data_IF_828940491844
#
_entry.id   IF_828940491844
#
_cell.length_a   1.000
_cell.length_b   1.000
_cell.length_c   1.000
_cell.angle_alpha   90.00
_cell.angle_beta   90.00
_cell.angle_gamma   90.00
#
_symmetry.space_group_name_H-M   'P 1'
#
loop_
_entity.id
_entity.type
_entity.pdbx_description
1 polymer ?
#
# COMPACT_ATOMS: atom_id res chain seq x y z
N UNK A 1 -27.98 15.82 -10.69
CA UNK A 1 -27.57 15.04 -12.21
C UNK A 1 -27.73 13.81 -12.19
N UNK A 2 -28.58 13.13 -13.16
CA UNK A 2 -28.86 11.65 -13.13
C UNK A 2 -27.55 11.38 -14.41
N UNK A 3 -26.52 10.67 -13.72
CA UNK A 3 -25.89 10.30 -14.65
C UNK A 3 -25.97 9.55 -15.74
N UNK A 4 -26.05 9.53 -16.91
CA UNK A 4 -26.33 8.79 -17.83
C UNK A 4 -25.28 7.55 -18.32
N UNK A 5 -25.07 6.92 -18.47
CA UNK A 5 -24.15 6.35 -18.98
C UNK A 5 -24.09 6.36 -20.16
N UNK A 6 -22.72 6.55 -20.61
CA UNK A 6 -22.63 7.10 -21.88
C UNK A 6 -21.94 5.94 -22.71
N UNK A 7 -20.93 5.16 -21.80
CA UNK A 7 -20.34 4.19 -22.31
C UNK A 7 -19.78 3.73 -21.45
N UNK A 8 -19.46 1.94 -21.82
CA UNK A 8 -18.57 1.28 -20.61
C UNK A 8 -17.42 0.69 -21.11
N UNK A 9 -16.20 0.57 -20.85
CA UNK A 9 -15.30 -0.65 -21.13
C UNK A 9 -15.13 -1.67 -19.51
N UNK A 10 -15.45 -2.77 -19.70
CA UNK A 10 -15.14 -3.53 -19.05
C UNK A 10 -13.34 -3.88 -19.17
N UNK A 11 -12.39 -4.06 -18.43
CA UNK A 11 -10.75 -3.76 -17.82
C UNK A 11 -10.61 -5.24 -17.13
N UNK A 12 -10.36 -6.59 -17.15
CA UNK A 12 -9.90 -7.40 -16.77
C UNK A 12 -8.33 -7.33 -16.89
N UNK A 13 -7.93 -6.92 -15.32
CA UNK A 13 -6.57 -6.92 -14.58
C UNK A 13 -6.10 -8.34 -13.78
N UNK A 14 -4.94 -8.70 -14.98
CA UNK A 14 -3.82 -9.53 -14.68
C UNK A 14 -3.25 -9.26 -13.40
N UNK A 15 -3.68 -10.16 -12.61
CA UNK A 15 -2.75 -10.15 -11.21
C UNK A 15 -1.58 -10.95 -10.99
N UNK A 16 -0.33 -10.37 -9.87
CA UNK A 16 1.00 -10.83 -10.22
C UNK A 16 0.76 -11.27 -8.57
N UNK A 17 1.47 -12.17 -8.03
CA UNK A 17 1.82 -12.83 -6.93
C UNK A 17 2.65 -12.15 -6.43
N UNK A 18 2.26 -12.03 -4.77
CA UNK A 18 3.24 -10.55 -4.33
C UNK A 18 4.49 -11.63 -3.58
N UNK A 19 4.69 -12.88 -4.21
CA UNK A 19 6.52 -13.54 -4.29
C UNK A 19 7.29 -12.99 -5.31
N UNK A 20 6.36 -12.08 -6.26
CA UNK A 20 7.55 -12.23 -7.60
C UNK A 20 7.56 -9.99 -7.27
N UNK A 21 9.24 -10.14 -7.60
CA UNK A 21 9.48 -8.86 -8.07
C UNK A 21 9.18 -8.42 -9.06
N UNK A 22 8.75 -7.15 -8.84
CA UNK A 22 8.18 -6.44 -10.28
C UNK A 22 9.11 -5.21 -10.87
N UNK A 23 9.53 -5.20 -11.74
CA UNK A 23 10.63 -4.58 -12.34
C UNK A 23 10.19 -3.64 -13.43
N UNK A 24 9.47 -2.60 -13.05
CA UNK A 24 8.60 -1.25 -14.66
C UNK A 24 9.63 -0.72 -15.13
N UNK A 25 9.51 -0.70 -16.51
CA UNK A 25 10.87 -0.39 -17.55
C UNK A 25 9.96 0.85 -18.10
N UNK A 26 10.38 1.77 -18.12
CA UNK A 26 9.64 3.19 -18.96
C UNK A 26 10.51 3.38 -20.18
N UNK A 27 10.47 3.03 -21.21
CA UNK A 27 11.40 2.60 -22.53
C UNK A 27 9.99 2.74 -23.89
N UNK A 28 11.07 3.39 -24.79
CA UNK A 28 10.46 3.44 -26.11
C UNK A 28 10.98 2.26 -26.71
N UNK A 29 11.78 1.16 -26.00
CA UNK A 29 12.38 -0.07 -26.16
C UNK A 29 11.55 -1.53 -25.81
N UNK A 30 10.45 -2.14 -26.43
CA UNK A 30 10.15 -3.42 -25.95
C UNK A 30 10.71 -4.11 -24.85
N UNK A 31 12.10 -4.12 -25.87
CA UNK A 31 13.26 -5.19 -25.31
C UNK A 31 13.70 -5.07 -24.65
N UNK A 32 13.82 -4.01 -23.84
CA UNK A 32 15.25 -3.31 -23.04
C UNK A 32 14.90 -4.05 -21.58
N UNK A 33 15.79 -4.46 -21.06
CA UNK A 33 16.17 -5.37 -19.51
C UNK A 33 15.14 -6.28 -19.48
N UNK A 34 14.54 -7.39 -20.86
CA UNK A 34 13.85 -8.33 -20.39
C UNK A 34 15.12 -9.17 -19.84
N UNK A 35 16.00 -9.47 -19.94
CA UNK A 35 16.86 -10.19 -19.34
C UNK A 35 16.80 -10.56 -17.95
N UNK A 36 16.41 -9.29 -17.10
CA UNK A 36 16.01 -9.00 -15.65
C UNK A 36 14.91 -10.29 -15.28
N UNK A 37 14.13 -10.44 -16.21
CA UNK A 37 13.57 -11.89 -15.99
C UNK A 37 14.02 -13.07 -15.29
N UNK A 38 14.97 -12.97 -15.52
CA UNK A 38 16.23 -14.00 -14.75
C UNK A 38 16.54 -13.89 -13.22
N UNK A 39 16.53 -12.39 -12.48
CA UNK A 39 17.03 -12.09 -11.42
C UNK A 39 16.37 -13.16 -10.42
N UNK A 40 17.06 -13.42 -9.21
CA UNK A 40 17.42 -14.00 -8.07
C UNK A 40 17.51 -12.97 -6.83
N UNK A 41 16.41 -12.49 -6.18
CA UNK A 41 16.54 -11.51 -5.14
C UNK A 41 15.91 -12.09 -3.66
N UNK A 42 17.15 -12.13 -2.95
CA UNK A 42 16.16 -12.54 -1.61
C UNK A 42 15.16 -13.30 -1.20
N UNK A 43 14.09 -13.11 -0.57
CA UNK A 43 12.87 -14.08 -0.71
C UNK A 43 12.25 -14.03 -1.77
N UNK A 44 12.22 -13.00 -2.82
CA UNK A 44 11.33 -13.30 -4.26
C UNK A 44 11.56 -14.92 -4.68
N UNK A 45 10.13 -14.85 -5.39
CA UNK A 45 10.16 -16.16 -6.04
C UNK A 45 10.99 -16.25 -7.41
N UNK A 46 10.37 -15.40 -8.09
CA UNK A 46 10.96 -14.65 -9.40
C UNK A 46 11.32 -13.03 -9.75
N UNK A 47 11.40 -12.69 -10.69
CA UNK A 47 11.35 -11.51 -11.12
C UNK A 47 10.39 -11.25 -12.05
N UNK A 48 9.71 -10.28 -12.73
CA UNK A 48 9.10 -9.80 -13.81
C UNK A 48 8.97 -8.77 -14.25
N UNK A 49 9.40 -8.17 -15.42
CA UNK A 49 9.52 -7.00 -16.37
C UNK A 49 8.36 -6.40 -16.89
N UNK A 50 8.14 -5.35 -16.86
CA UNK A 50 6.52 -4.90 -17.16
C UNK A 50 7.21 -3.11 -18.12
N UNK A 51 7.24 -3.20 -19.59
CA UNK A 51 7.09 -2.31 -20.24
C UNK A 51 6.22 -1.28 -20.05
N UNK A 52 6.55 0.13 -19.63
CA UNK A 52 5.59 1.14 -19.83
C UNK A 52 6.29 2.53 -20.73
N UNK A 53 5.08 3.21 -21.54
CA UNK A 53 5.63 4.29 -21.77
C UNK A 53 5.60 5.55 -20.84
N UNK A 54 6.32 6.73 -21.05
CA UNK A 54 6.22 7.66 -20.44
C UNK A 54 4.92 8.61 -19.88
N UNK A 55 3.94 8.34 -20.58
CA UNK A 55 2.54 8.76 -20.86
C UNK A 55 1.48 7.61 -19.76
N UNK A 56 2.12 6.80 -19.27
CA UNK A 56 1.81 5.64 -18.80
C UNK A 56 1.92 6.00 -16.94
N UNK A 57 2.53 6.48 -16.90
CA UNK A 57 3.45 6.40 -15.49
C UNK A 57 2.37 7.38 -14.55
N UNK A 58 1.85 6.65 -13.04
CA UNK A 58 1.20 7.26 -12.94
C UNK A 58 1.24 8.51 -11.74
N UNK A 59 -0.32 9.01 -11.71
CA UNK A 59 0.49 10.55 -10.86
C UNK A 59 0.07 10.37 -9.25
N UNK A 60 -0.25 8.67 -8.89
CA UNK A 60 -0.12 8.59 -7.65
C UNK A 60 0.71 7.27 -7.17
N UNK A 61 1.64 7.56 -5.81
CA UNK A 61 2.44 6.81 -6.03
C UNK A 61 1.85 5.30 -5.21
N UNK A 62 0.50 5.63 -4.72
CA UNK A 62 -0.14 4.01 -4.60
C UNK A 62 -0.03 3.41 -6.03
N UNK A 63 -0.12 3.88 -7.00
CA UNK A 63 -0.38 2.60 -8.03
C UNK A 63 1.03 2.51 -8.71
N UNK A 64 2.12 2.96 -7.94
CA UNK A 64 3.39 2.80 -7.81
C UNK A 64 3.85 1.17 -6.92
N UNK A 65 2.58 1.29 -6.21
CA UNK A 65 3.16 0.46 -4.64
C UNK A 65 3.68 -0.78 -5.10
N UNK A 66 3.02 -1.47 -6.25
CA UNK A 66 3.12 -3.22 -6.64
C UNK A 66 4.62 -3.43 -7.49
N UNK A 67 4.96 -1.92 -7.69
CA UNK A 67 6.49 -1.90 -8.37
C UNK A 67 7.51 -1.38 -7.42
N UNK A 68 8.29 -2.32 -7.68
CA UNK A 68 9.73 -3.17 -7.01
C UNK A 68 11.00 -2.20 -7.16
N UNK A 69 11.39 -2.03 -8.53
CA UNK A 69 11.85 -1.37 -9.07
C UNK A 69 11.94 -0.88 -10.69
N UNK A 70 12.04 0.50 -10.59
CA UNK A 70 11.68 1.25 -11.71
C UNK A 70 13.01 1.80 -12.62
N UNK A 71 12.88 1.89 -13.50
CA UNK A 71 14.10 1.91 -14.60
C UNK A 71 13.02 2.80 -15.41
N UNK A 72 13.97 4.27 -16.14
CA UNK A 72 13.81 5.50 -16.54
C UNK A 72 14.96 5.49 -17.48
N UNK A 73 14.44 5.10 -18.84
CA UNK A 73 15.33 4.87 -19.85
C UNK A 73 14.95 6.12 -20.97
N UNK A 74 16.08 6.65 -21.25
CA UNK A 74 15.91 7.95 -22.35
C UNK A 74 14.69 8.54 -22.61
N UNK A 75 14.24 8.85 -21.95
CA UNK A 75 12.87 10.13 -22.48
C UNK A 75 13.18 11.21 -21.40
N UNK A 76 12.93 12.54 -21.81
CA UNK A 76 12.75 13.62 -21.45
C UNK A 76 11.54 13.68 -19.96
N UNK A 77 12.15 13.45 -18.95
CA UNK A 77 11.81 13.61 -17.31
C UNK A 77 11.19 15.31 -17.08
N UNK A 78 11.36 16.00 -17.68
CA UNK A 78 10.99 17.54 -18.28
C UNK A 78 9.91 17.57 -18.17
N UNK A 79 9.55 16.84 -19.31
CA UNK A 79 8.05 16.53 -19.83
C UNK A 79 6.74 15.79 -18.83
N UNK A 80 7.60 15.02 -17.47
CA UNK A 80 6.78 14.91 -16.55
C UNK A 80 5.91 16.14 -16.12
N UNK A 81 4.57 15.68 -15.48
CA UNK A 81 3.62 16.24 -14.69
C UNK A 81 4.12 16.54 -13.22
N UNK A 82 3.90 17.78 -12.69
CA UNK A 82 4.09 17.96 -11.22
C UNK A 82 3.65 16.54 -10.20
N UNK A 83 2.31 15.99 -10.84
CA UNK A 83 2.27 15.05 -10.04
C UNK A 83 2.75 13.42 -10.61
N UNK A 84 2.97 13.48 -11.06
CA UNK A 84 3.71 12.24 -11.54
C UNK A 84 5.44 12.54 -10.64
N UNK A 85 6.02 13.90 -10.73
CA UNK A 85 7.33 13.44 -10.10
C UNK A 85 7.41 13.13 -8.85
N UNK A 86 5.62 13.94 -8.04
CA UNK A 86 5.63 13.74 -6.97
C UNK A 86 5.29 12.08 -6.14
N UNK A 87 4.67 12.00 -7.40
CA UNK A 87 4.10 10.40 -6.74
C UNK A 87 5.40 9.62 -7.28
N UNK A 88 6.44 9.69 -8.25
CA UNK A 88 7.85 8.89 -8.30
C UNK A 88 8.56 9.45 -6.58
N UNK A 89 9.04 10.58 -6.57
CA UNK A 89 9.40 10.85 -5.13
C UNK A 89 9.14 10.55 -3.82
N UNK A 90 7.55 10.06 -3.72
CA UNK A 90 6.97 9.34 -2.50
C UNK A 90 7.24 8.04 -2.84
N UNK A 91 6.58 8.13 -3.73
CA UNK A 91 7.33 6.32 -4.12
C UNK A 91 8.31 6.02 -3.15
N UNK A 92 9.31 6.38 -4.14
CA UNK A 92 10.72 6.29 -3.70
C UNK A 92 11.10 6.42 -2.05
N UNK A 93 10.66 7.07 -1.52
CA UNK A 93 10.67 7.59 -0.45
C UNK A 93 10.31 6.37 0.63
N UNK A 94 9.11 5.95 0.57
CA UNK A 94 8.25 4.75 1.32
C UNK A 94 8.81 3.41 0.49
N UNK A 95 10.01 3.25 0.25
CA UNK A 95 11.29 1.81 -0.04
C UNK A 95 11.27 1.39 -2.40
N UNK A 96 10.69 2.35 -2.50
CA UNK A 96 10.59 2.41 -4.08
C UNK A 96 12.62 2.24 -4.43
N UNK A 97 12.90 1.52 -5.59
CA UNK A 97 14.32 1.82 -6.64
C UNK A 97 13.87 2.30 -7.73
N UNK A 98 14.59 3.28 -8.17
CA UNK A 98 14.34 3.85 -8.82
C UNK A 98 15.61 4.23 -9.69
N UNK A 99 15.97 3.85 -11.10
CA UNK A 99 17.30 3.74 -11.51
C UNK A 99 16.90 4.26 -13.03
N UNK A 100 17.86 5.48 -13.60
CA UNK A 100 18.16 5.79 -14.51
C UNK A 100 19.27 6.05 -15.00
N UNK A 101 18.64 5.96 -16.57
CA UNK A 101 19.97 5.70 -17.88
C UNK A 101 20.17 7.20 -18.18
N UNK A 102 21.64 6.97 -18.13
CA UNK A 102 22.48 7.82 -18.99
C UNK A 102 22.92 7.99 -20.18
N UNK A 103 24.09 8.35 -20.38
CA UNK A 103 24.43 8.14 -21.88
C UNK A 103 24.09 9.58 -22.86
N UNK A 104 24.02 9.48 -24.18
CA UNK A 104 23.67 10.90 -24.55
C UNK A 104 22.50 11.18 -24.68
N UNK A 105 21.32 10.39 -24.06
CA UNK A 105 20.11 10.95 -23.52
C UNK A 105 20.28 11.30 -21.88
N UNK A 106 21.36 11.71 -20.92
CA UNK A 106 21.03 11.32 -19.79
C UNK A 106 20.74 12.36 -19.40
N UNK A 107 21.28 13.63 -19.75
CA UNK A 107 21.01 15.40 -19.69
C UNK A 107 19.41 15.40 -19.47
N UNK A 108 18.65 14.86 -20.73
CA UNK A 108 17.36 14.79 -20.83
C UNK A 108 16.52 14.16 -19.70
N UNK A 109 16.87 12.83 -19.87
CA UNK A 109 16.77 11.49 -18.43
C UNK A 109 16.57 12.48 -17.10
N UNK A 110 17.88 13.25 -16.37
CA UNK A 110 17.76 13.66 -15.18
C UNK A 110 17.39 15.28 -15.27
N UNK A 111 16.91 15.93 -16.40
CA UNK A 111 16.39 16.83 -16.52
C UNK A 111 15.13 17.48 -14.84
N UNK A 112 14.13 16.71 -15.39
CA UNK A 112 12.85 17.10 -14.41
C UNK A 112 13.14 15.96 -13.21
N UNK A 113 13.89 15.63 -12.64
CA UNK A 113 14.09 14.59 -11.34
C UNK A 113 14.59 15.28 -10.45
N UNK A 114 15.89 16.28 -10.25
CA UNK A 114 16.46 17.37 -9.71
C UNK A 114 17.15 16.71 -8.81
N UNK A 115 16.48 17.25 -7.30
CA UNK A 115 17.26 16.54 -5.87
C UNK A 115 16.84 14.91 -5.86
N UNK A 116 15.92 14.33 -6.60
CA UNK A 116 15.89 12.75 -6.43
C UNK A 116 17.02 12.26 -7.01
N UNK A 117 17.91 12.81 -7.82
CA UNK A 117 18.97 12.26 -8.30
C UNK A 117 20.07 12.10 -7.20
N UNK A 118 21.10 11.10 -7.62
CA UNK A 118 22.54 11.00 -6.65
C UNK A 118 23.31 12.14 -7.69
N UNK A 119 22.77 12.35 -8.44
CA UNK A 119 24.29 13.65 -9.33
C UNK A 119 23.19 14.51 -9.96
N UNK A 120 24.13 15.84 -10.24
CA UNK A 120 23.90 16.93 -11.75
C UNK A 120 24.69 16.11 -12.37
N UNK A 121 23.64 16.45 -13.30
CA UNK A 121 24.43 16.45 -14.73
C UNK A 121 25.09 17.21 -15.37
N UNK A 122 26.12 17.73 -15.89
CA UNK A 122 27.29 18.92 -16.17
C UNK A 122 27.41 18.50 -18.00
N UNK A 123 27.26 19.49 -18.64
CA UNK A 123 28.16 19.58 -19.67
C UNK A 123 28.04 18.63 -20.83
N UNK A 124 28.37 18.28 -21.89
CA UNK A 124 28.81 17.42 -22.75
C UNK A 124 28.74 15.85 -22.16
N UNK A 125 28.46 14.78 -22.55
CA UNK A 125 28.50 13.37 -22.58
C UNK A 125 30.12 13.19 -23.19
N UNK A 126 30.59 11.86 -22.46
CA UNK A 126 32.00 12.18 -23.25
C UNK A 126 31.94 10.43 -23.60
N UNK A 127 33.49 10.27 -24.20
CA UNK A 127 33.40 8.19 -23.88
C UNK A 127 34.02 7.89 -23.29
N UNK A 128 33.64 6.94 -23.32
CA UNK A 128 34.51 6.08 -21.86
C UNK A 128 34.27 4.75 -22.12
N UNK A 129 34.89 3.53 -21.23
CA UNK A 129 35.11 2.22 -21.20
C UNK A 129 34.17 1.35 -19.97
N UNK A 130 33.40 0.66 -20.02
CA UNK A 130 32.32 -0.21 -18.87
C UNK A 130 32.95 -1.11 -18.61
N UNK A 131 34.41 -1.70 -18.74
CA UNK A 131 35.36 -2.76 -17.98
C UNK A 131 35.32 -2.84 -16.55
N UNK A 132 34.94 -1.52 -15.94
CA UNK A 132 35.22 -1.45 -14.14
C UNK A 132 33.88 -2.90 -13.93
N UNK A 133 32.72 -2.87 -14.46
CA UNK A 133 31.53 -3.22 -14.63
C UNK A 133 31.57 -4.64 -14.65
N UNK A 134 32.67 -5.48 -14.83
CA UNK A 134 33.05 -6.74 -15.09
C UNK A 134 33.10 -7.26 -13.21
N UNK A 135 34.01 -6.47 -12.58
CA UNK A 135 34.00 -6.86 -11.44
C UNK A 135 32.97 -7.10 -10.58
N UNK A 136 31.63 -6.10 -11.07
CA UNK A 136 30.32 -6.36 -10.28
C UNK A 136 29.25 -7.61 -11.11
N UNK A 137 29.83 -7.77 -12.69
CA UNK A 137 28.71 -8.97 -13.32
C UNK A 137 29.70 -10.30 -12.89
N UNK A 138 30.62 -10.31 -12.36
CA UNK A 138 31.54 -11.32 -12.25
C UNK A 138 31.53 -12.26 -13.20
N UNK A 139 31.86 -11.29 -14.18
CA UNK A 139 32.25 -11.85 -15.44
C UNK A 139 33.24 -11.13 -16.53
N UNK A 140 33.61 -11.78 -17.28
CA UNK A 140 34.99 -11.05 -18.38
C UNK A 140 33.77 -9.56 -18.95
N UNK A 141 34.90 -8.86 -19.10
CA UNK A 141 34.63 -7.67 -19.89
C UNK A 141 34.41 -7.96 -21.74
N UNK A 142 34.58 -8.56 -21.87
CA UNK A 142 34.70 -9.16 -23.55
C UNK A 142 33.78 -9.05 -24.32
N UNK A 143 32.92 -8.87 -23.74
CA UNK A 143 31.41 -8.72 -24.44
C UNK A 143 30.70 -7.20 -24.37
N UNK A 144 31.43 -6.59 -23.16
CA UNK A 144 31.33 -5.39 -23.44
C UNK A 144 31.56 -4.44 -24.61
N UNK A 145 31.01 -3.07 -25.16
CA UNK A 145 31.46 -1.94 -25.41
C UNK A 145 32.99 -1.77 -25.19
N UNK A 146 33.48 -1.64 -26.08
CA UNK A 146 35.06 -1.19 -26.03
C UNK A 146 34.94 0.41 -25.17
N UNK A 147 33.99 0.76 -26.22
CA UNK A 147 33.85 2.40 -26.04
C UNK A 147 32.53 2.31 -26.05
N UNK A 148 31.97 3.67 -25.21
CA UNK A 148 30.34 4.10 -25.41
C UNK A 148 30.12 5.68 -24.52
N UNK A 149 29.38 6.10 -24.72
CA UNK A 149 28.89 7.59 -24.78
C UNK A 149 28.43 7.45 -22.78
N UNK A 150 29.42 7.94 -22.22
CA UNK A 150 29.12 8.31 -20.64
C UNK A 150 28.65 9.78 -20.57
N UNK A 151 27.24 10.07 -19.82
CA UNK A 151 26.98 11.17 -19.20
C UNK A 151 28.46 11.91 -18.08
N UNK A 152 28.27 12.66 -18.40
CA UNK A 152 29.33 13.42 -17.53
C UNK A 152 28.47 13.97 -16.38
N UNK A 153 28.43 13.41 -15.03
CA UNK A 153 27.88 13.69 -13.75
C UNK A 153 28.77 13.96 -12.41
N UNK A 154 27.88 15.06 -11.77
CA UNK A 154 28.99 15.47 -10.39
C UNK A 154 27.90 14.91 -9.88
N UNK A 155 28.69 13.98 -8.59
CA UNK A 155 27.72 13.31 -7.44
C UNK A 155 27.77 14.17 -6.56
N UNK A 156 26.06 14.30 -5.97
CA UNK A 156 26.06 14.55 -4.22
C UNK A 156 26.79 14.39 -3.43
N UNK A 157 26.61 15.42 -2.26
CA UNK A 157 27.50 14.59 -1.07
C UNK A 157 27.71 13.38 -0.41
N UNK A 158 26.32 13.04 -0.74
CA UNK A 158 26.01 11.48 -0.12
C UNK A 158 25.42 10.60 -1.37
N UNK A 159 26.35 10.67 -1.99
CA UNK A 159 26.00 9.84 -3.01
C UNK A 159 27.72 8.91 -3.52
N UNK A 160 27.24 7.65 -3.30
CA UNK A 160 28.11 6.43 -3.23
C UNK A 160 27.67 6.12 -5.15
N UNK A 161 29.62 5.83 -5.10
CA UNK A 161 29.91 5.31 -6.82
C UNK A 161 30.09 3.82 -6.57
N UNK A 162 29.90 2.91 -7.48
CA UNK A 162 29.97 1.36 -8.09
C UNK A 162 30.28 1.10 -9.54
N UNK A 163 31.75 0.77 -9.79
CA UNK A 163 32.49 0.36 -8.29
C UNK A 163 33.02 1.69 -8.34
N UNK A 164 33.91 1.87 -6.88
CA UNK A 164 33.74 2.94 -5.77
C UNK A 164 35.14 3.67 -7.06
N UNK A 165 34.79 4.58 -7.20
CA UNK A 165 35.37 5.82 -7.85
C UNK A 165 35.56 5.57 -9.58
N UNK A 166 34.82 5.21 -9.75
CA UNK A 166 34.52 4.62 -11.22
C UNK A 166 33.51 5.66 -12.37
N UNK A 167 32.55 6.30 -11.50
CA UNK A 167 31.98 7.42 -12.11
C UNK A 167 31.22 6.85 -13.29
N UNK A 168 30.28 5.52 -13.07
CA UNK A 168 29.78 4.40 -13.63
C UNK A 168 28.48 4.54 -13.51
N UNK A 169 28.33 4.03 -12.25
CA UNK A 169 26.95 4.19 -11.40
C UNK A 169 26.98 4.81 -10.27
N UNK A 170 26.20 5.99 -9.70
CA UNK A 170 25.99 6.72 -8.51
C UNK A 170 24.55 5.82 -7.75
N UNK A 171 24.73 6.23 -6.57
CA UNK A 171 23.17 6.03 -6.17
C UNK A 171 23.31 6.84 -4.19
N UNK A 172 21.78 7.04 -4.05
CA UNK A 172 21.96 7.50 -2.74
C UNK A 172 20.80 6.97 -2.27
N UNK A 173 20.44 7.38 -1.05
CA UNK A 173 19.25 7.12 -0.57
C UNK A 173 18.46 8.22 -0.30
N UNK A 174 17.20 8.05 -0.66
CA UNK A 174 15.95 9.23 -0.35
C UNK A 174 14.52 8.42 0.21
N UNK A 175 14.78 8.73 1.41
CA UNK A 175 14.27 8.20 2.22
C UNK A 175 14.40 6.68 2.44
N UNK A 176 13.22 5.91 2.53
CA UNK A 176 13.37 4.20 2.82
C UNK A 176 13.93 3.60 1.43
N UNK A 177 13.87 4.46 0.26
CA UNK A 177 14.08 3.72 -0.96
C UNK A 177 15.56 4.15 -1.12
N UNK A 178 15.76 3.96 -2.69
CA UNK A 178 17.48 3.96 -3.43
C UNK A 178 17.05 4.75 -4.97
N UNK A 179 17.52 5.64 -5.06
CA UNK A 179 17.87 6.38 -6.44
C UNK A 179 19.23 6.06 -7.09
N UNK A 180 19.56 5.44 -8.39
CA UNK A 180 20.41 5.11 -9.00
C UNK A 180 20.63 5.91 -10.23
N UNK A 181 21.84 6.32 -10.68
CA UNK A 181 21.79 7.17 -11.60
C UNK A 181 23.11 6.32 -12.63
N UNK A 182 22.77 5.21 -13.79
CA UNK A 182 23.86 5.35 -14.36
C UNK A 182 24.70 6.34 -15.67
N UNK A 183 25.63 6.32 -15.53
CA UNK A 183 26.33 7.23 -16.66
C UNK A 183 26.24 6.95 -18.40
N UNK A 184 26.13 5.57 -18.12
CA UNK A 184 25.46 4.88 -19.25
C UNK A 184 24.45 4.84 -19.97
N UNK A 185 24.14 4.09 -21.06
CA UNK A 185 22.66 3.49 -21.66
C UNK A 185 22.90 2.25 -20.91
N UNK A 186 21.56 1.67 -20.87
CA UNK A 186 21.12 0.38 -20.53
C UNK A 186 21.52 -0.13 -21.79
N UNK A 187 20.93 0.20 -22.63
CA UNK A 187 21.29 -0.73 -23.89
C UNK A 187 22.82 -1.26 -24.10
N UNK A 188 23.60 -0.26 -23.73
CA UNK A 188 25.44 -0.90 -23.95
C UNK A 188 25.70 -2.13 -22.62
N UNK A 189 24.63 -2.43 -22.29
CA UNK A 189 25.13 -3.57 -21.28
C UNK A 189 24.23 -4.91 -22.02
N UNK A 190 23.12 -4.92 -22.88
CA UNK A 190 22.31 -5.99 -23.67
C UNK A 190 23.80 -7.08 -24.06
N UNK A 191 23.46 -8.12 -24.42
CA UNK A 191 23.87 -9.25 -24.63
C UNK A 191 25.74 -9.27 -23.60
N UNK A 192 25.83 -8.68 -23.00
CA UNK A 192 27.19 -8.95 -21.78
C UNK A 192 26.52 -9.75 -20.92
N UNK A 193 27.20 -11.27 -20.56
CA UNK A 193 26.68 -12.75 -19.88
C UNK A 193 26.78 -12.10 -18.34
N UNK A 194 27.54 -11.23 -18.04
CA UNK A 194 27.10 -10.47 -16.78
C UNK A 194 25.97 -9.61 -16.03
N UNK A 195 25.26 -8.83 -17.24
CA UNK A 195 24.21 -8.21 -17.12
C UNK A 195 23.27 -8.45 -15.73
N UNK A 196 22.33 -9.71 -15.95
CA UNK A 196 21.74 -10.15 -14.78
C UNK A 196 22.30 -9.96 -13.39
N UNK A 197 24.06 -10.54 -13.40
CA UNK A 197 24.89 -10.08 -12.45
C UNK A 197 25.01 -9.08 -11.77
N UNK A 198 25.46 -7.93 -12.57
CA UNK A 198 25.25 -6.96 -12.36
C UNK A 198 24.17 -5.88 -11.39
N UNK A 199 23.50 -6.33 -12.48
CA UNK A 199 21.74 -5.87 -11.73
C UNK A 199 20.90 -6.52 -10.27
N UNK A 200 21.56 -7.39 -10.41
CA UNK A 200 21.18 -8.09 -9.15
C UNK A 200 22.13 -8.40 -8.15
N UNK A 201 23.42 -7.53 -7.75
CA UNK A 201 24.26 -6.55 -7.11
C UNK A 201 23.68 -5.33 -7.24
N UNK A 202 23.18 -4.59 -8.16
CA UNK A 202 22.79 -3.27 -7.45
C UNK A 202 21.33 -3.07 -6.60
N UNK A 203 20.42 -3.67 -7.02
CA UNK A 203 19.29 -3.81 -6.54
C UNK A 203 19.25 -4.92 -5.64
N UNK A 204 19.82 -5.29 -4.94
CA UNK A 204 20.19 -6.53 -4.01
C UNK A 204 20.34 -6.05 -2.60
N UNK A 205 20.82 -4.57 -2.38
CA UNK A 205 21.06 -3.85 -1.29
C UNK A 205 19.53 -3.37 -0.80
N UNK A 206 18.98 -3.63 -1.43
CA UNK A 206 17.85 -2.48 -0.92
C UNK A 206 17.15 -3.46 -0.42
N UNK A 207 16.65 -4.61 -0.97
CA UNK A 207 16.13 -5.91 -0.68
C UNK A 207 16.53 -6.76 0.84
N UNK A 208 17.71 -6.39 1.31
CA UNK A 208 18.59 -6.44 2.17
C UNK A 208 18.33 -5.69 3.35
N UNK A 209 18.16 -4.23 3.13
CA UNK A 209 18.00 -3.22 4.11
C UNK A 209 16.22 -3.32 4.37
N UNK A 210 15.68 -3.42 3.42
CA UNK A 210 13.79 -3.20 3.74
C UNK A 210 13.53 -4.53 4.34
N UNK A 211 13.89 -4.75 5.72
CA UNK A 211 12.96 -4.90 6.42
C UNK A 211 11.64 -5.28 6.40
N UNK A 212 10.79 -4.31 5.85
CA UNK A 212 9.63 -4.32 5.72
C UNK A 212 9.26 -4.92 4.11
N UNK A 213 9.63 -6.39 4.56
CA UNK A 213 9.40 -7.38 3.05
C UNK A 213 7.87 -7.89 3.40
N UNK A 214 7.30 -8.16 2.08
CA UNK A 214 6.03 -8.56 1.82
C UNK A 214 5.48 -9.27 2.65
N UNK A 215 6.43 -10.34 3.75
CA UNK A 215 5.78 -11.15 4.73
C UNK A 215 5.25 -9.64 6.28
N UNK A 216 6.04 -8.83 6.21
CA UNK A 216 5.66 -7.95 7.39
C UNK A 216 4.23 -6.86 6.57
N UNK A 217 4.12 -6.83 5.38
CA UNK A 217 2.91 -6.08 4.94
C UNK A 217 2.21 -7.09 4.86
N UNK A 218 1.49 -7.89 4.88
CA UNK A 218 0.88 -9.11 4.69
C UNK A 218 0.50 -9.40 6.34
N UNK A 219 1.35 -9.70 7.83
CA UNK A 219 0.95 -9.53 8.87
C UNK A 219 0.21 -8.28 9.69
N UNK A 220 0.42 -7.08 8.77
CA UNK A 220 -0.14 -5.72 9.18
C UNK A 220 -1.53 -5.70 8.54
N UNK A 221 -1.52 -5.77 7.02
CA UNK A 221 -2.71 -6.80 6.62
C UNK A 221 -4.07 -6.78 7.76
N UNK A 222 -3.37 -8.58 8.33
CA UNK A 222 -4.19 -9.66 9.04
C UNK A 222 -4.52 -9.02 10.27
N UNK A 223 -3.62 -8.26 11.12
CA UNK A 223 -4.09 -7.28 12.27
C UNK A 223 -5.00 -5.81 11.93
N UNK A 224 -4.78 -5.23 10.92
CA UNK A 224 -5.57 -4.26 10.90
C UNK A 224 -7.15 -4.65 10.57
N UNK A 225 -7.59 -5.93 9.31
CA UNK A 225 -8.23 -6.59 9.40
C UNK A 225 -9.39 -6.84 10.56
N UNK A 226 -8.65 -7.45 11.40
CA UNK A 226 -9.04 -8.22 12.87
C UNK A 226 -9.64 -6.65 13.45
N UNK A 227 -9.40 -5.92 13.48
CA UNK A 227 -9.44 -4.62 14.09
C UNK A 227 -10.33 -3.80 13.27
N UNK A 228 -10.68 -3.71 12.04
CA UNK A 228 -11.89 -3.38 11.30
C UNK A 228 -13.11 -4.32 11.36
N UNK A 229 -12.67 -5.63 11.64
CA UNK A 229 -13.99 -6.24 11.86
C UNK A 229 -14.56 -6.37 13.17
N UNK A 230 -13.89 -5.75 14.27
CA UNK A 230 -14.72 -5.39 15.13
C UNK A 230 -15.37 -4.02 15.83
N UNK A 231 -16.41 -4.09 15.07
CA UNK A 231 -16.99 -3.60 15.01
C UNK A 231 -18.86 -3.33 16.54
N UNK A 232 -19.02 -2.70 16.52
CA UNK A 232 -19.11 -2.24 18.40
C UNK A 232 -20.88 -3.00 17.73
N UNK A 233 -20.93 -2.98 17.33
CA UNK A 233 -22.40 -3.48 16.55
C UNK A 233 -22.25 -5.02 16.38
N UNK A 234 -21.23 -5.59 16.73
CA UNK A 234 -21.30 -7.45 15.94
C UNK A 234 -20.91 -7.88 17.92
N UNK A 235 -21.04 -6.86 18.31
CA UNK A 235 -20.98 -7.70 19.86
C UNK A 235 -22.50 -8.30 20.28
N UNK A 236 -22.25 -9.55 20.47
CA UNK A 236 -23.20 -10.30 20.43
C UNK A 236 -23.74 -10.12 22.10
N UNK A 237 -24.72 -9.62 22.67
CA UNK A 237 -25.19 -9.31 23.98
C UNK A 237 -24.56 -10.60 24.64
N UNK A 238 -24.20 -9.80 25.69
CA UNK A 238 -23.63 -10.70 27.18
C UNK A 238 -24.35 -11.64 27.64
N UNK A 239 -23.98 -12.94 27.41
CA UNK A 239 -24.48 -14.16 27.87
C UNK A 239 -25.75 -14.32 29.04
N UNK A 240 -24.70 -13.33 29.84
CA UNK A 240 -25.88 -13.43 31.43
C UNK A 240 -27.08 -12.69 30.90
N UNK A 241 -27.28 -11.68 30.28
CA UNK A 241 -28.28 -11.19 29.76
C UNK A 241 -29.51 -12.33 28.99
N UNK A 242 -28.62 -13.26 28.37
CA UNK A 242 -29.57 -14.24 27.57
C UNK A 242 -30.08 -15.12 28.55
N UNK A 243 -28.65 -15.37 29.26
CA UNK A 243 -28.98 -16.39 30.90
C UNK A 243 -30.24 -15.55 31.67
N UNK A 244 -30.42 -14.75 31.98
CA UNK A 244 -31.28 -13.67 32.64
C UNK A 244 -33.22 -13.44 31.87
N UNK A 245 -32.76 -13.27 30.65
CA UNK A 245 -34.18 -13.26 29.84
C UNK A 245 -34.98 -14.78 29.84
N UNK A 246 -33.95 -15.71 29.52
CA UNK A 246 -34.10 -17.27 29.47
C UNK A 246 -35.06 -17.61 30.88
N UNK A 247 -34.12 -17.53 32.07
CA UNK A 247 -34.44 -17.26 33.21
C UNK A 247 -35.98 -16.86 33.52
N UNK A 248 -36.23 -15.76 33.15
CA UNK A 248 -37.45 -14.71 33.25
C UNK A 248 -38.66 -15.23 32.18
N UNK A 249 -38.21 -16.12 31.13
CA UNK A 249 -39.21 -16.47 30.02
C UNK A 249 -39.50 -17.80 31.33
N UNK A 250 -38.80 -18.99 31.45
CA UNK A 250 -39.38 -19.99 32.16
C UNK A 250 -40.17 -19.24 33.23
N UNK A 251 -39.50 -18.68 34.36
CA UNK A 251 -40.60 -18.23 35.13
C UNK A 251 -41.73 -17.49 34.65
N UNK A 252 -42.02 -17.01 33.97
CA UNK A 252 -43.31 -16.23 33.62
C UNK A 252 -44.42 -17.16 32.98
N UNK A 253 -43.98 -18.43 32.03
CA UNK A 253 -44.82 -19.63 31.48
C UNK A 253 -45.14 -19.99 32.89
N UNK A 254 -43.97 -20.79 33.74
CA UNK A 254 -44.41 -21.88 34.51
C UNK A 254 -45.06 -21.82 35.75
N UNK A 255 -44.22 -21.04 36.66
CA UNK A 255 -44.34 -20.81 37.81
C UNK A 255 -45.45 -19.68 37.90
N UNK A 256 -45.15 -18.73 37.20
CA UNK A 256 -45.91 -17.20 37.88
C UNK A 256 -47.52 -17.52 37.14
N UNK A 257 -47.82 -17.99 35.79
CA UNK A 257 -48.49 -18.41 35.01
C UNK A 257 -49.26 -19.31 36.12
N UNK A 258 -48.74 -20.67 36.08
CA UNK A 258 -50.19 -21.14 37.19
C UNK A 258 -50.25 -20.90 38.45
N UNK A 259 -49.61 -19.99 39.01
CA UNK A 259 -50.02 -19.32 40.42
C UNK A 259 -51.27 -18.31 39.78
N UNK A 260 -50.92 -17.56 39.15
CA UNK A 260 -52.17 -16.73 38.37
C UNK A 260 -53.46 -17.28 38.02
N UNK A 261 -53.53 -18.27 37.10
CA UNK A 261 -54.67 -18.88 36.73
C UNK A 261 -55.10 -19.56 37.83
N UNK A 262 -54.29 -20.09 39.05
CA UNK A 262 -54.88 -20.81 39.83
C UNK A 262 -55.80 -19.97 40.96
N UNK A 263 -54.72 -18.88 41.60
CA UNK A 263 -55.65 -17.59 41.91
C UNK A 263 -57.15 -17.02 41.31
N UNK A 264 -56.81 -16.95 39.99
CA UNK A 264 -58.42 -16.82 38.62
C UNK A 264 -59.32 -18.25 38.79
N UNK A 265 -58.92 -19.31 39.36
CA UNK A 265 -59.53 -20.25 39.53
C UNK A 265 -59.78 -20.98 38.01
N UNK A 266 -59.01 -20.72 36.71
CA UNK A 266 -59.39 -20.87 35.57
C UNK A 266 -57.95 -21.39 34.66
N UNK A 267 -57.25 -22.74 35.52
CA UNK A 267 -56.63 -23.45 34.74
C UNK A 267 -56.52 -23.72 33.14
N UNK A 268 -58.00 -23.68 32.94
CA UNK A 268 -58.45 -24.22 31.51
C UNK A 268 -57.89 -23.09 30.20
N UNK A 269 -57.73 -21.80 30.90
CA UNK A 269 -57.03 -20.35 30.05
C UNK A 269 -55.41 -20.80 29.96
N UNK A 270 -54.45 -21.54 30.35
CA UNK A 270 -53.50 -22.02 30.01
C UNK A 270 -53.42 -22.65 28.74
N UNK A 271 -54.22 -22.65 28.12
CA UNK A 271 -54.39 -23.07 26.70
C UNK A 271 -54.15 -21.55 25.94
N UNK A 272 -54.30 -20.52 26.12
CA UNK A 272 -54.45 -19.15 25.34
C UNK A 272 -53.66 -18.79 26.39
N UNK A 273 -52.84 -17.90 27.82
CA UNK A 273 -51.74 -18.17 28.21
C UNK A 273 -50.60 -18.11 27.91
N UNK A 274 -50.26 -19.22 27.50
CA UNK A 274 -49.05 -20.16 27.37
C UNK A 274 -48.52 -19.74 26.11
N UNK A 275 -49.05 -19.86 24.95
CA UNK A 275 -48.96 -19.20 22.99
C UNK A 275 -48.94 -17.81 23.89
N UNK A 276 -49.82 -17.06 23.80
CA UNK A 276 -49.78 -15.28 24.58
C UNK A 276 -48.61 -15.26 24.73
N UNK A 277 -47.71 -15.77 25.76
CA UNK A 277 -46.47 -15.30 26.46
C UNK A 277 -45.97 -15.56 25.45
N UNK A 278 -45.55 -16.82 24.94
CA UNK A 278 -44.60 -17.44 24.12
C UNK A 278 -44.75 -15.68 23.12
N UNK A 279 -45.70 -15.35 22.06
CA UNK A 279 -45.57 -14.71 21.24
C UNK A 279 -45.33 -13.01 21.85
N UNK A 280 -45.53 -12.65 23.25
CA UNK A 280 -45.12 -11.65 23.99
C UNK A 280 -43.61 -11.76 23.85
N UNK A 281 -43.26 -12.51 24.84
CA UNK A 281 -41.50 -12.91 24.38
C UNK A 281 -40.37 -12.64 23.18
N UNK A 282 -41.22 -13.96 22.28
CA UNK A 282 -40.74 -14.22 21.40
C UNK A 282 -40.88 -12.36 20.02
N UNK A 283 -41.68 -11.75 20.52
CA UNK A 283 -41.66 -10.66 19.47
C UNK A 283 -40.82 -9.17 20.27
N UNK A 284 -40.74 -9.52 22.25
CA UNK A 284 -39.63 -8.77 22.83
C UNK A 284 -38.77 -9.03 22.50
N UNK A 285 -37.89 -10.50 22.49
CA UNK A 285 -36.46 -10.70 21.74
C UNK A 285 -36.16 -10.42 20.48
N UNK A 286 -37.44 -10.38 19.55
CA UNK A 286 -36.95 -9.65 17.87
C UNK A 286 -36.61 -8.26 17.99
N UNK A 287 -37.91 -7.15 18.81
CA UNK A 287 -37.49 -6.45 19.13
C UNK A 287 -36.05 -5.53 19.98
N UNK A 288 -35.57 -6.13 20.68
CA UNK A 288 -34.17 -6.03 21.52
C UNK A 288 -33.01 -6.46 20.49
N UNK A 289 -33.72 -7.77 19.38
CA UNK A 289 -32.46 -8.17 18.87
C UNK A 289 -32.62 -6.74 17.61
N UNK A 290 -33.11 -6.23 17.28
CA UNK A 290 -33.60 -5.18 16.19
C UNK A 290 -32.68 -4.07 16.55
N UNK A 291 -32.89 -3.74 17.83
CA UNK A 291 -32.69 -2.19 18.77
C UNK A 291 -31.00 -2.69 19.31
N UNK A 292 -30.42 -3.87 19.31
CA UNK A 292 -29.21 -3.89 19.78
C UNK A 292 -28.58 -4.13 18.49
N UNK A 293 -28.69 -4.34 17.90
CA UNK A 293 -27.92 -4.71 16.06
C UNK A 293 -27.86 -3.19 15.52
N UNK A 294 -28.61 -2.17 16.09
CA UNK A 294 -29.05 -0.91 14.98
C UNK A 294 -30.03 -1.18 13.82
N UNK A 295 -30.58 -0.44 13.27
CA UNK A 295 -31.24 -0.26 11.81
C UNK A 295 -30.57 0.68 10.66
N UNK A 296 -29.37 0.81 11.11
CA UNK A 296 -28.39 1.48 10.32
C UNK A 296 -27.15 0.98 9.39
N UNK A 297 -27.17 1.16 8.78
CA UNK A 297 -25.72 0.28 8.05
C UNK A 297 -24.57 1.30 9.00
N UNK A 298 -23.69 0.77 9.34
CA UNK A 298 -22.19 1.19 9.97
C UNK A 298 -21.31 0.48 9.44
N UNK A 299 -20.05 2.07 8.95
CA UNK A 299 -18.89 1.72 9.04
C UNK A 299 -18.02 2.03 9.93
N UNK A 300 -17.01 1.38 9.89
CA UNK A 300 -15.72 1.77 10.62
C UNK A 300 -14.02 1.47 9.84
N UNK A 301 -13.71 2.67 10.02
CA UNK A 301 -12.52 2.91 9.14
C UNK A 301 -11.39 2.99 9.94
N UNK A 302 -9.92 2.79 9.33
CA UNK A 302 -8.70 2.83 10.14
C UNK A 302 -8.02 2.89 9.31
N UNK A 303 -6.85 4.13 9.04
CA UNK A 303 -6.25 4.34 8.28
C UNK A 303 -5.01 4.50 8.68
N UNK A 304 -3.79 4.06 8.07
CA UNK A 304 -2.32 4.05 8.04
C UNK A 304 -1.75 5.39 6.94
N UNK A 305 -0.81 6.50 7.35
CA UNK A 305 -0.58 7.27 6.83
C UNK A 305 1.08 6.92 7.10
N UNK A 306 1.76 6.67 5.57
CA UNK A 306 3.42 6.50 5.79
C UNK A 306 3.68 8.14 4.60
N UNK A 307 5.04 8.84 5.30
CA UNK A 307 5.82 9.36 4.78
C UNK A 307 7.09 9.69 5.43
N UNK A 308 8.02 10.18 4.26
CA UNK A 308 9.48 10.43 5.37
C UNK A 308 9.44 11.67 5.58
N UNK A 309 10.55 11.88 5.88
CA UNK A 309 11.19 13.37 6.21
C UNK A 309 11.48 14.52 4.59
N UNK A 310 10.97 15.44 4.74
CA UNK A 310 10.77 16.33 3.67
C UNK A 310 9.62 16.02 2.25
N UNK A 311 8.84 14.89 2.84
CA UNK A 311 8.00 15.12 1.67
C UNK A 311 6.68 15.85 2.94
N UNK A 312 5.66 16.26 1.37
CA UNK A 312 4.93 17.65 2.20
C UNK A 312 2.95 16.44 2.01
N UNK A 313 3.34 14.87 1.05
CA UNK A 313 2.52 14.01 0.80
C UNK A 313 2.80 13.18 1.45
N UNK A 314 1.77 11.97 1.65
CA UNK A 314 1.28 10.83 2.50
C UNK A 314 1.20 9.81 1.64
N UNK A 315 1.40 8.48 1.83
CA UNK A 315 0.36 7.59 1.02
C UNK A 315 -0.57 7.10 2.11
N UNK A 316 -2.11 7.14 2.06
CA UNK A 316 -2.57 6.79 2.97
C UNK A 316 -3.38 5.34 2.31
N UNK A 317 -3.36 4.03 4.04
CA UNK A 317 -3.78 2.50 3.64
C UNK A 317 -5.34 2.83 4.33
N UNK A 318 -6.17 2.83 4.04
CA UNK A 318 -7.50 2.65 4.80
C UNK A 318 -8.18 1.69 4.51
N UNK A 319 -8.54 0.79 5.94
CA UNK A 319 -9.17 -0.42 6.12
C UNK A 319 -10.41 -0.20 6.37
N UNK A 320 -11.51 -0.37 5.55
CA UNK A 320 -12.60 -0.21 5.47
C UNK A 320 -13.56 -1.21 5.80
N UNK A 321 -14.65 -1.34 6.78
CA UNK A 321 -15.33 -2.45 7.47
C UNK A 321 -16.84 -1.96 7.07
N UNK A 322 -17.93 -2.35 6.38
CA UNK A 322 -19.11 -2.02 6.69
C UNK A 322 -19.83 -3.26 7.20
N UNK A 323 -20.65 -2.86 8.06
CA UNK A 323 -21.63 -3.47 8.40
C UNK A 323 -22.70 -3.55 7.54
N UNK A 324 -23.96 -4.38 7.79
CA UNK A 324 -25.10 -3.81 6.98
C UNK A 324 -26.76 -4.81 7.62
N UNK A 325 -26.99 -4.04 8.21
CA UNK A 325 -27.96 -4.78 9.37
C UNK A 325 -29.25 -5.67 8.91
N UNK A 326 -29.74 -5.08 7.24
CA UNK A 326 -30.88 -5.82 6.24
C UNK A 326 -29.71 -5.78 4.88
N UNK A 327 -30.65 -6.31 3.76
CA UNK A 327 -30.25 -7.10 2.66
C UNK A 327 -30.31 -4.89 1.89
N UNK A 328 -29.40 -4.65 1.55
CA UNK A 328 -29.33 -3.32 0.57
C UNK A 328 -28.56 -3.31 -0.29
N UNK A 329 -28.47 -2.16 -1.68
CA UNK A 329 -27.77 -2.33 -2.18
C UNK A 329 -26.47 -0.42 -1.65
N UNK A 330 -25.33 -0.76 -1.67
CA UNK A 330 -24.91 0.09 -1.18
C UNK A 330 -23.92 0.48 -2.59
N UNK A 331 -23.57 1.90 -2.53
CA UNK A 331 -22.87 2.40 -3.59
C UNK A 331 -21.51 2.99 -2.35
N UNK A 332 -20.55 2.67 -2.37
CA UNK A 332 -18.95 3.34 -1.79
C UNK A 332 -18.21 4.03 -2.88
N UNK A 333 -18.17 5.27 -2.72
CA UNK A 333 -17.41 6.43 -3.47
C UNK A 333 -16.22 6.70 -3.02
N UNK A 334 -15.41 6.67 -3.68
CA UNK A 334 -13.56 7.44 -3.09
C UNK A 334 -13.22 8.15 -3.98
N UNK A 335 -12.58 9.37 -3.32
CA UNK A 335 -11.61 10.25 -4.01
C UNK A 335 -11.21 9.73 -5.43
N UNK A 336 -11.18 10.71 -6.41
CA UNK A 336 -10.21 10.63 -7.42
C UNK A 336 -9.09 9.91 -7.18
N UNK A 337 -8.27 9.17 -8.09
CA UNK A 337 -7.09 8.42 -7.70
C UNK A 337 -6.82 7.36 -6.44
N UNK A 338 -7.96 6.93 -6.29
CA UNK A 338 -8.07 6.07 -5.04
C UNK A 338 -8.12 4.68 -5.68
N UNK A 339 -7.34 3.51 -5.01
CA UNK A 339 -7.05 2.32 -5.50
C UNK A 339 -7.92 1.35 -4.37
N UNK A 340 -8.88 0.96 -5.17
CA UNK A 340 -9.61 -0.10 -3.95
C UNK A 340 -9.45 -1.13 -4.48
N UNK A 341 -9.12 -2.44 -3.79
CA UNK A 341 -9.31 -3.45 -3.49
C UNK A 341 -10.18 -4.40 -2.34
N UNK A 342 -10.33 -5.19 -2.30
CA UNK A 342 -10.79 -6.26 -1.39
C UNK A 342 -10.19 -6.89 -0.77
N UNK A 343 -10.57 -6.73 0.95
CA UNK A 343 -9.81 -7.30 1.66
C UNK A 343 -9.23 -8.85 1.54
N UNK A 344 -8.52 -9.26 2.70
CA UNK A 344 -7.82 -10.49 2.40
C UNK A 344 -8.51 -11.52 2.86
N UNK A 345 -9.32 -10.96 3.76
CA UNK A 345 -10.47 -12.37 4.21
C UNK A 345 -11.67 -12.69 3.40
N UNK A 346 -11.66 -12.68 2.08
CA UNK A 346 -12.43 -12.77 1.39
C UNK A 346 -13.42 -14.26 1.28
N UNK A 347 -12.05 -15.46 1.49
CA UNK A 347 -12.32 -16.50 1.90
C UNK A 347 -13.55 -17.38 2.65
N UNK A 348 -13.98 -16.06 3.87
CA UNK A 348 -14.84 -16.75 4.68
C UNK A 348 -16.32 -15.98 4.39
N UNK A 349 -16.31 -14.73 3.43
CA UNK A 349 -17.30 -13.85 3.28
C UNK A 349 -17.46 -14.54 1.18
N UNK A 350 -18.49 -15.31 0.71
CA UNK A 350 -18.68 -15.58 -0.21
C UNK A 350 -18.91 -14.02 -1.33
N UNK A 351 -18.28 -13.29 -1.08
CA UNK A 351 -18.71 -12.11 -1.82
C UNK A 351 -17.90 -12.18 -2.87
N UNK A 352 -19.01 -11.96 -4.12
CA UNK A 352 -18.44 -11.94 -5.74
C UNK A 352 -18.12 -10.34 -5.12
N UNK A 353 -16.49 -10.11 -5.60
CA UNK A 353 -16.54 -8.53 -5.92
C UNK A 353 -16.98 -8.16 -7.34
N UNK A 354 -17.85 -6.68 -6.93
CA UNK A 354 -18.40 -6.00 -8.01
C UNK A 354 -17.16 -5.44 -8.30
N UNK A 355 -17.60 -5.46 -9.89
CA UNK A 355 -16.32 -4.88 -10.36
C UNK A 355 -16.61 -3.01 -9.57
N UNK A 356 -15.33 -2.70 -9.59
CA UNK A 356 -14.80 -1.51 -9.59
C UNK A 356 -14.91 -0.52 -10.59
N UNK A 357 -16.01 0.51 -10.26
CA UNK A 357 -16.29 1.42 -11.46
C UNK A 357 -15.58 2.49 -11.11
N UNK A 358 -14.87 3.35 -12.67
CA UNK A 358 -14.23 4.27 -12.47
C UNK A 358 -14.89 5.13 -13.43
N UNK A 359 -15.51 6.45 -12.97
CA UNK A 359 -15.92 7.22 -14.11
C UNK A 359 -15.11 8.36 -14.53
N UNK A 360 -15.35 9.38 -15.48
CA UNK A 360 -14.53 10.06 -16.21
C UNK A 360 -13.74 11.14 -15.19
N UNK A 361 -14.08 11.16 -13.71
CA UNK A 361 -13.29 12.14 -13.05
C UNK A 361 -12.12 11.27 -12.02
N UNK A 362 -12.48 9.94 -12.58
CA UNK A 362 -11.13 9.19 -11.73
C UNK A 362 -11.91 9.17 -10.43
N UNK A 363 -12.95 8.90 -9.75
CA UNK A 363 -13.43 8.77 -8.76
C UNK A 363 -14.09 7.21 -8.71
N UNK A 364 -13.46 6.38 -8.20
CA UNK A 364 -13.71 4.93 -8.05
C UNK A 364 -15.08 4.46 -7.16
N UNK A 365 -16.04 3.57 -7.78
CA UNK A 365 -16.72 3.51 -7.15
C UNK A 365 -17.32 2.38 -6.75
N UNK A 366 -17.62 1.51 -5.73
CA UNK A 366 -17.64 -0.29 -5.49
C UNK A 366 -19.30 0.25 -5.35
N UNK A 367 -20.07 -0.73 -5.75
CA UNK A 367 -21.09 -1.18 -5.42
C UNK A 367 -21.47 -2.33 -5.06
N UNK A 368 -22.22 -2.64 -4.45
CA UNK A 368 -21.71 -3.64 -3.37
C UNK A 368 -23.58 -4.18 -2.60
N UNK A 369 -23.74 -5.64 -2.92
CA UNK A 369 -25.10 -6.31 -2.54
C UNK A 369 -24.37 -6.97 -1.40
N UNK A 370 -24.97 -6.32 -0.04
CA UNK A 370 -24.85 -6.73 1.07
C UNK A 370 -26.31 -7.25 1.50
N UNK A 371 -25.65 -8.65 1.96
CA UNK A 371 -26.80 -9.48 2.56
C UNK A 371 -27.13 -9.18 4.46
N UNK A 372 -28.27 -9.83 5.15
CA UNK A 372 -28.71 -9.30 6.29
C UNK A 372 -27.56 -9.53 7.30
N UNK A 373 -26.81 -8.82 8.08
CA UNK A 373 -25.75 -8.89 8.95
C UNK A 373 -24.69 -9.16 8.76
N UNK A 374 -24.26 -8.95 7.17
CA UNK A 374 -23.52 -9.11 6.67
C UNK A 374 -21.72 -7.69 7.00
N UNK A 375 -20.70 -8.28 7.15
CA UNK A 375 -19.93 -7.50 7.16
C UNK A 375 -18.89 -7.71 5.83
N UNK A 376 -18.78 -6.69 5.09
CA UNK A 376 -17.25 -6.51 4.29
C UNK A 376 -16.34 -5.15 4.13
N UNK A 377 -15.28 -5.83 4.10
CA UNK A 377 -14.21 -5.39 4.17
C UNK A 377 -13.36 -4.62 2.94
N UNK A 378 -12.79 -3.54 2.73
CA UNK A 378 -12.37 -2.94 1.67
C UNK A 378 -10.65 -2.16 1.76
N UNK A 379 -10.05 -2.42 1.28
CA UNK A 379 -8.89 -1.97 1.07
C UNK A 379 -8.97 -0.67 -0.01
N UNK A 380 -8.57 1.04 0.79
CA UNK A 380 -8.75 1.68 0.02
C UNK A 380 -7.36 2.56 -0.05
N UNK A 381 -6.54 2.99 -0.91
CA UNK A 381 -4.98 3.92 -1.24
C UNK A 381 -5.53 4.85 -1.92
N UNK A 382 -4.60 5.73 -1.35
CA UNK A 382 -4.81 7.57 -1.98
C UNK A 382 -3.15 7.66 -1.56
N UNK A 383 -2.96 9.28 -1.91
CA UNK A 383 -2.01 9.81 -1.51
C UNK A 383 -2.81 11.11 -1.40
N UNK A 384 -2.39 12.19 -0.01
CA UNK A 384 -2.59 12.77 0.66
C UNK A 384 -1.88 14.18 1.66
N UNK A 385 -2.30 15.35 1.06
CA UNK A 385 -1.73 16.46 1.44
C UNK A 385 -1.60 15.98 3.14
N UNK A 386 0.43 15.70 3.50
CA UNK A 386 0.47 15.77 5.11
C UNK A 386 0.86 16.61 5.33
N UNK A 387 0.17 17.87 6.71
CA UNK A 387 0.94 18.81 7.70
C UNK A 387 1.58 18.65 8.24
N UNK A 388 2.59 17.36 8.34
CA UNK A 388 3.38 16.98 9.37
C UNK A 388 4.55 17.14 8.37
N UNK A 389 5.21 17.65 9.30
CA UNK A 389 7.13 17.77 9.08
C UNK A 389 7.85 17.65 10.26
N UNK A 390 8.24 16.88 10.41
CA UNK A 390 9.18 16.21 11.10
C UNK A 390 10.54 16.14 10.25
N UNK A 391 11.55 16.73 11.07
CA UNK A 391 13.08 16.86 11.03
C UNK A 391 13.81 16.59 12.04
N UNK A 392 14.92 15.11 11.26
CA UNK A 392 15.73 14.39 12.55
C UNK A 392 17.40 14.59 12.48
N UNK A 393 17.67 14.72 13.11
CA UNK A 393 19.20 15.03 13.31
C UNK A 393 19.47 14.00 14.50
N UNK A 394 19.69 12.44 13.55
CA UNK A 394 19.92 11.01 14.59
C UNK A 394 21.31 10.62 14.11
N UNK A 395 22.30 10.75 14.84
CA UNK A 395 23.77 9.56 14.78
C UNK A 395 23.70 8.03 15.03
N UNK A 396 23.53 7.71 14.47
CA UNK A 396 24.22 6.36 14.99
C UNK A 396 25.16 5.61 15.44
N UNK A 397 25.63 5.26 16.29
CA UNK A 397 27.22 5.17 16.95
C UNK A 397 26.88 3.69 18.12
N UNK A 398 28.78 3.21 18.34
CA UNK A 398 28.68 2.08 18.93
C UNK A 398 27.42 1.70 20.27
N UNK A 399 27.08 3.04 20.77
CA UNK A 399 26.26 3.11 21.78
C UNK A 399 24.63 2.95 22.13
N UNK A 400 24.62 3.04 20.63
CA UNK A 400 23.00 3.64 19.43
C UNK A 400 22.99 5.06 19.05
N UNK A 401 21.06 4.91 19.25
CA UNK A 401 20.77 6.52 18.12
C UNK A 401 20.95 7.27 19.60
N UNK A 402 21.53 8.58 19.01
CA UNK A 402 21.42 9.64 19.45
C UNK A 402 21.20 11.21 18.99
N UNK A 403 20.82 11.55 19.11
CA UNK A 403 20.40 13.36 18.32
C UNK A 403 19.27 13.57 18.89
N UNK A 404 18.66 14.85 17.99
CA UNK A 404 17.13 15.37 18.07
C UNK A 404 16.19 15.68 16.87
N UNK A 405 14.78 15.22 17.74
CA UNK A 405 13.61 14.79 16.61
C UNK A 405 12.96 16.42 17.35
N UNK A 406 12.87 17.29 15.87
CA UNK A 406 11.50 18.05 15.56
C UNK A 406 10.81 18.15 15.11
N UNK A 407 9.31 18.89 15.63
CA UNK A 407 8.15 18.28 15.00
C UNK A 407 8.07 20.31 14.28
N UNK A 408 8.45 20.56 12.98
CA UNK A 408 8.24 21.80 12.62
C UNK A 408 6.14 22.03 11.76
N UNK A 409 5.74 20.93 12.05
CA UNK A 409 4.38 21.01 11.16
C UNK A 409 3.40 21.46 12.54
N UNK A 410 2.37 21.67 11.98
CA UNK A 410 0.76 21.82 12.67
C UNK A 410 0.23 20.66 13.44
N UNK A 411 0.76 19.23 13.13
CA UNK A 411 -0.02 18.83 13.62
C UNK A 411 0.78 18.21 15.01
N UNK A 412 -0.14 18.22 16.14
CA UNK A 412 0.66 17.59 17.02
C UNK A 412 0.10 15.67 16.97
N UNK A 413 1.30 15.20 17.61
CA UNK A 413 1.14 13.76 17.33
C UNK A 413 0.91 13.38 19.43
N UNK A 414 -0.05 12.27 18.92
CA UNK A 414 -0.56 11.68 20.38
C UNK A 414 0.22 10.32 20.30
N UNK A 415 0.85 9.86 21.69
CA UNK A 415 1.71 8.65 21.79
C UNK A 415 2.14 8.17 20.66
N UNK A 416 3.64 8.73 20.26
CA UNK A 416 4.25 9.05 19.13
C UNK A 416 5.54 8.41 19.74
N UNK A 417 5.76 7.52 19.02
CA UNK A 417 6.73 6.06 19.46
C UNK A 417 7.93 5.91 18.29
N UNK A 418 9.22 6.29 18.88
CA UNK A 418 10.07 6.54 18.09
C UNK A 418 10.62 4.82 18.16
N UNK A 419 11.33 4.52 17.21
CA UNK A 419 11.13 2.65 16.64
C UNK A 419 12.74 2.61 15.91
N UNK A 420 13.55 2.04 16.74
CA UNK A 420 15.20 1.88 15.72
C UNK A 420 15.57 0.46 15.99
N UNK A 421 15.31 -0.75 15.16
CA UNK A 421 15.39 -2.34 15.51
C UNK A 421 14.03 -2.90 16.29
N UNK A 422 14.91 -2.85 17.10
CA UNK A 422 14.22 -4.36 18.02
C UNK A 422 13.40 -3.16 19.58
N UNK A 423 14.22 -1.95 18.98
CA UNK A 423 13.86 -0.86 20.32
C UNK A 423 12.58 0.41 20.16
N UNK A 424 11.84 0.09 21.15
CA UNK A 424 10.81 1.19 21.09
C UNK A 424 10.92 2.04 22.24
N UNK A 425 11.15 3.47 21.92
CA UNK A 425 11.21 4.77 22.99
C UNK A 425 9.67 5.23 22.58
N UNK A 426 8.62 5.44 24.04
CA UNK A 426 7.90 6.03 23.86
C UNK A 426 8.31 7.75 23.79
N UNK A 427 7.33 8.68 23.31
CA UNK A 427 7.77 10.03 22.93
C UNK A 427 6.71 10.77 23.59
N UNK A 428 5.56 10.03 23.90
CA UNK A 428 4.29 10.80 24.17
C UNK A 428 3.86 11.51 23.26
N UNK A 429 3.26 12.87 23.70
CA UNK A 429 2.88 13.76 23.01
C UNK A 429 3.95 14.79 22.40
N UNK A 430 4.50 14.77 20.85
CA UNK A 430 5.33 15.77 20.46
C UNK A 430 4.84 16.46 19.31
N UNK A 431 4.85 17.76 19.80
CA UNK A 431 4.11 18.74 19.36
C UNK A 431 5.16 19.69 18.61
#
# INVERSE_FOLDING_TARGET
DGGTELARRDVTLDTIDEGIFLIGVVSNDPALMNSLDALQLGSYTSARVRHLTPGELPESAAALRGVDALFLHTFDTAALTPAQRDALALWVSLGGQLVVSGGAGGQAAAAGLGDLLPVRTVGAATQGSLALLASLGGTDAASLPASTTLSRAEPQPDAEQLPAGSGLLFRHHYGAGLVSFSAFDFAALRGWSGEVAFWQQVLRQVVDTTSLGIGARLSQFNLLDRGVLKLSSLNAPSPWILLLFMLLYVLAIGPLNYVVLRRMRRLELAWITVPALVVVFTAGLYIVGVVLRGGVAQYNQLAIVQSSEGQLRGQVTSFIGLFSPQRANYRLAFPAGTQVTGGPNQQFLNSRFEPIEIDEAGVSSVPLLADIASVTAFVAETTADLPLQIHSNLTISANGLSGELRNQGQLTLEDATLVYSDTFVPLGTFA
#
